data_IF_410855395877
#
_entry.id   IF_410855395877
#
_cell.length_a   1.000
_cell.length_b   1.000
_cell.length_c   1.000
_cell.angle_alpha   90.00
_cell.angle_beta   90.00
_cell.angle_gamma   90.00
#
_symmetry.space_group_name_H-M   'P 1'
#
loop_
_entity.id
_entity.type
_entity.pdbx_description
1 polymer ?
#
# COMPACT_ATOMS: atom_id res chain seq x y z
N UNK A 1 -13.76 -3.92 -71.07
CA UNK A 1 -12.50 -2.54 -71.07
C UNK A 1 -12.02 -3.47 -70.02
N UNK A 2 -10.57 -3.98 -70.15
CA UNK A 2 -9.48 -4.03 -69.19
C UNK A 2 -8.82 -3.21 -68.46
N UNK A 3 -9.73 -2.09 -67.67
CA UNK A 3 -8.32 -1.39 -66.87
C UNK A 3 -6.92 -1.67 -66.22
N UNK A 4 -6.01 -1.50 -67.51
CA UNK A 4 -4.68 -1.70 -67.51
C UNK A 4 -4.39 -0.71 -65.67
N UNK A 5 -4.47 -1.60 -64.64
CA UNK A 5 -3.92 -0.64 -63.47
C UNK A 5 -2.59 -0.41 -63.72
N UNK A 6 -1.87 0.54 -63.97
CA UNK A 6 -0.61 0.17 -63.73
C UNK A 6 0.14 -0.30 -62.48
N UNK A 7 1.51 -1.06 -62.26
CA UNK A 7 2.11 -0.99 -61.42
C UNK A 7 2.51 0.11 -60.01
N UNK A 8 2.08 1.00 -60.63
CA UNK A 8 2.45 2.53 -59.61
C UNK A 8 0.99 2.69 -59.11
N UNK A 9 0.00 2.41 -59.33
CA UNK A 9 -1.37 2.42 -59.42
C UNK A 9 -2.17 1.63 -57.92
N UNK A 10 -1.40 -0.02 -58.36
CA UNK A 10 -1.28 -0.42 -57.67
C UNK A 10 -0.99 -0.33 -56.08
N UNK A 11 0.67 -0.07 -56.05
CA UNK A 11 1.53 0.22 -55.05
C UNK A 11 0.35 1.51 -54.79
N UNK A 12 0.49 2.89 -54.76
CA UNK A 12 -0.78 3.22 -54.23
C UNK A 12 -1.83 2.98 -53.82
N UNK A 13 -3.40 2.35 -54.54
CA UNK A 13 -3.87 1.44 -53.41
C UNK A 13 -3.60 0.96 -52.41
N UNK A 14 -2.53 0.18 -52.23
CA UNK A 14 -1.78 -0.64 -51.06
C UNK A 14 -1.73 0.33 -49.93
N UNK A 15 -1.34 1.29 -50.48
CA UNK A 15 -0.39 2.40 -49.26
C UNK A 15 -1.49 3.11 -48.43
N UNK A 16 -2.86 2.85 -49.84
CA UNK A 16 -3.76 4.30 -49.24
C UNK A 16 -4.41 3.53 -48.47
N UNK A 17 -4.86 2.18 -48.45
CA UNK A 17 -5.73 1.12 -47.73
C UNK A 17 -4.53 1.24 -46.43
N UNK A 18 -3.64 0.83 -46.33
CA UNK A 18 -2.76 0.95 -45.03
C UNK A 18 -3.22 2.24 -44.45
N UNK A 19 -3.31 3.44 -45.01
CA UNK A 19 -3.42 4.40 -44.12
C UNK A 19 -4.58 4.90 -43.63
N UNK A 20 -5.83 4.19 -44.08
CA UNK A 20 -7.00 4.44 -44.30
C UNK A 20 -7.44 3.38 -42.48
N UNK A 21 -6.74 1.88 -42.60
CA UNK A 21 -6.56 1.12 -41.64
C UNK A 21 -6.12 1.89 -40.45
N UNK A 22 -4.62 2.26 -40.63
CA UNK A 22 -4.38 2.93 -39.48
C UNK A 22 -5.00 3.97 -38.81
N UNK A 23 -6.08 4.83 -39.42
CA UNK A 23 -6.31 5.57 -39.23
C UNK A 23 -7.98 5.49 -38.46
N UNK A 24 -8.73 4.48 -38.85
CA UNK A 24 -9.86 3.92 -38.27
C UNK A 24 -9.16 2.85 -37.05
N UNK A 25 -8.33 2.09 -37.21
CA UNK A 25 -7.40 1.95 -35.90
C UNK A 25 -7.22 2.94 -34.68
N UNK A 26 -6.59 4.38 -35.41
CA UNK A 26 -6.57 5.45 -34.28
C UNK A 26 -7.76 6.19 -33.79
N UNK A 27 -9.00 6.05 -34.63
CA UNK A 27 -10.24 6.56 -34.16
C UNK A 27 -10.80 5.81 -33.43
N UNK A 28 -10.85 4.41 -33.63
CA UNK A 28 -11.24 3.56 -32.63
C UNK A 28 -10.28 3.28 -31.16
N UNK A 29 -9.25 3.18 -31.64
CA UNK A 29 -8.14 3.45 -30.09
C UNK A 29 -8.65 5.16 -28.85
N UNK A 30 -9.17 6.23 -30.19
CA UNK A 30 -9.28 7.82 -29.46
C UNK A 30 -10.97 7.43 -28.71
N UNK A 31 -11.69 6.24 -28.93
CA UNK A 31 -12.54 6.26 -28.24
C UNK A 31 -12.80 5.99 -26.57
N UNK A 32 -12.98 6.73 -25.72
CA UNK A 32 -13.10 6.35 -24.61
C UNK A 32 -13.80 4.96 -24.19
N UNK A 33 -14.65 4.50 -25.02
CA UNK A 33 -15.30 3.59 -24.01
C UNK A 33 -14.95 2.60 -24.70
N UNK A 34 -14.53 2.05 -25.41
CA UNK A 34 -13.18 1.25 -26.02
C UNK A 34 -13.18 -0.63 -24.78
N UNK A 35 -13.39 -1.55 -25.31
CA UNK A 35 -13.18 -2.82 -25.10
C UNK A 35 -11.55 -2.85 -25.15
N UNK A 36 -10.74 -2.72 -23.66
CA UNK A 36 -9.19 -3.04 -23.96
C UNK A 36 -8.94 -3.87 -24.40
N UNK A 37 -7.74 -4.37 -25.15
CA UNK A 37 -7.09 -5.25 -25.94
C UNK A 37 -6.40 -6.29 -24.56
N UNK A 38 -6.80 -7.60 -24.82
CA UNK A 38 -6.37 -8.26 -23.29
C UNK A 38 -4.74 -7.83 -23.22
N UNK A 39 -3.79 -7.71 -24.29
CA UNK A 39 -2.23 -6.91 -23.89
C UNK A 39 -2.51 -5.82 -23.39
N UNK A 40 -3.32 -4.76 -23.74
CA UNK A 40 -3.35 -3.33 -23.22
C UNK A 40 -4.08 -3.77 -21.68
N UNK A 41 -4.94 -4.30 -21.28
CA UNK A 41 -5.64 -5.21 -19.96
C UNK A 41 -4.38 -5.46 -19.40
N UNK A 42 -3.12 -6.54 -19.79
CA UNK A 42 -1.89 -6.86 -18.96
C UNK A 42 -1.25 -5.77 -18.56
N UNK A 43 -1.15 -4.86 -19.78
CA UNK A 43 -0.23 -3.75 -19.05
C UNK A 43 -0.75 -2.94 -18.38
N UNK A 44 -1.88 -2.59 -18.22
CA UNK A 44 -2.54 -1.61 -17.16
C UNK A 44 -2.47 -2.47 -15.68
N UNK A 45 -2.91 -3.71 -16.04
CA UNK A 45 -2.84 -4.53 -14.70
C UNK A 45 -1.52 -4.51 -14.25
N UNK A 46 -0.47 -4.89 -14.80
CA UNK A 46 0.57 -4.92 -14.14
C UNK A 46 1.26 -3.10 -13.88
N UNK A 47 1.32 -2.51 -14.16
CA UNK A 47 1.38 -0.87 -14.05
C UNK A 47 0.27 -0.73 -12.76
N UNK A 48 -0.60 -0.93 -12.64
CA UNK A 48 -1.00 -1.04 -11.48
C UNK A 48 -0.81 -1.75 -10.15
N UNK A 49 -0.55 -3.13 -10.38
CA UNK A 49 0.36 -3.69 -9.08
C UNK A 49 1.36 -3.38 -8.89
N UNK A 50 2.39 -2.74 -9.57
CA UNK A 50 3.38 -1.87 -9.53
C UNK A 50 3.07 -0.86 -8.47
N UNK A 51 2.47 -0.04 -9.23
CA UNK A 51 1.97 1.25 -8.08
C UNK A 51 1.50 0.80 -6.83
N UNK A 52 0.59 -0.36 -6.56
CA UNK A 52 -0.11 -0.92 -5.19
C UNK A 52 1.12 -1.11 -4.54
N UNK A 53 2.28 -1.61 -4.96
CA UNK A 53 3.17 -2.26 -4.30
C UNK A 53 4.10 -1.18 -3.57
N UNK A 54 4.17 0.19 -4.29
CA UNK A 54 4.63 1.19 -4.48
C UNK A 54 3.77 1.84 -3.14
N UNK A 55 3.12 2.02 -3.13
CA UNK A 55 2.18 2.57 -1.94
C UNK A 55 2.03 1.70 -0.52
N UNK A 56 2.14 0.53 -0.76
CA UNK A 56 2.60 -0.14 0.39
C UNK A 56 3.77 -0.07 1.29
N UNK A 57 4.76 0.43 0.45
CA UNK A 57 6.55 0.79 1.04
C UNK A 57 6.51 2.08 1.29
N UNK A 58 5.63 2.69 0.86
CA UNK A 58 5.44 4.34 1.46
C UNK A 58 4.87 3.93 2.70
N UNK A 59 3.67 3.16 3.13
CA UNK A 59 2.96 3.05 4.14
C UNK A 59 4.41 2.41 5.29
N UNK A 60 5.17 1.71 4.68
CA UNK A 60 5.80 1.29 5.98
C UNK A 60 6.97 1.98 6.22
N UNK A 61 7.17 3.02 5.36
CA UNK A 61 8.30 3.91 5.72
C UNK A 61 8.14 4.74 6.69
N UNK A 62 6.67 5.14 6.45
CA UNK A 62 5.98 6.44 7.03
C UNK A 62 5.49 5.98 8.62
N UNK A 63 5.67 4.40 8.57
CA UNK A 63 5.10 3.60 9.70
C UNK A 63 6.76 3.64 10.63
N UNK A 64 7.51 3.14 9.86
CA UNK A 64 8.74 3.56 10.67
C UNK A 64 9.23 4.63 11.26
N UNK A 65 9.09 5.92 10.21
CA UNK A 65 9.08 7.32 10.87
C UNK A 65 8.46 7.76 12.13
N UNK A 66 7.11 7.18 12.25
CA UNK A 66 6.10 7.44 13.41
C UNK A 66 7.00 6.59 14.16
N UNK A 67 7.09 5.72 14.12
CA UNK A 67 8.11 4.95 15.56
C UNK A 67 9.22 5.52 15.87
N UNK A 68 10.08 5.83 15.31
CA UNK A 68 11.41 6.78 15.79
C UNK A 68 10.96 8.13 16.19
N UNK A 69 9.85 8.88 15.90
CA UNK A 69 9.38 9.86 16.58
C UNK A 69 8.69 9.62 17.77
N UNK A 70 8.08 8.22 18.04
CA UNK A 70 7.66 8.17 19.14
C UNK A 70 8.75 7.64 20.27
N UNK A 71 9.71 7.04 19.99
CA UNK A 71 10.84 6.78 20.43
C UNK A 71 11.52 8.16 21.23
N UNK A 72 11.28 9.09 20.38
CA UNK A 72 12.18 10.18 20.68
C UNK A 72 11.41 10.95 21.62
N UNK A 73 9.84 10.96 21.34
CA UNK A 73 9.00 11.39 22.50
C UNK A 73 8.66 11.09 23.47
N UNK A 74 9.03 9.48 23.72
CA UNK A 74 8.94 8.79 25.04
C UNK A 74 10.60 8.87 25.89
N UNK A 75 11.92 9.34 25.05
CA UNK A 75 13.01 9.56 25.35
C UNK A 75 13.08 10.94 25.91
N UNK A 76 12.28 12.15 25.60
CA UNK A 76 11.94 13.53 26.25
C UNK A 76 10.77 13.19 27.12
N UNK A 77 10.01 12.41 27.78
CA UNK A 77 9.17 12.34 28.52
C UNK A 77 10.18 11.54 29.56
N UNK A 78 10.78 10.63 29.33
CA UNK A 78 11.50 9.95 30.69
C UNK A 78 12.67 11.11 31.56
N UNK A 79 13.12 11.59 30.44
CA UNK A 79 14.15 12.84 30.82
C UNK A 79 13.32 14.01 31.98
N UNK A 80 12.35 14.41 31.26
CA UNK A 80 11.40 15.09 32.11
C UNK A 80 11.41 14.94 33.84
N UNK A 81 10.38 13.27 33.90
CA UNK A 81 10.53 12.34 34.95
C UNK A 81 11.66 12.50 35.66
N UNK A 82 13.18 12.13 34.96
CA UNK A 82 14.17 11.96 35.87
C UNK A 82 14.76 13.37 36.29
N UNK A 83 14.50 14.34 35.89
CA UNK A 83 15.14 15.39 36.01
C UNK A 83 13.76 16.61 37.07
N UNK A 84 12.65 16.37 37.02
CA UNK A 84 11.34 16.33 37.42
C UNK A 84 12.09 15.85 39.27
N UNK A 85 13.07 14.94 39.55
CA UNK A 85 12.89 14.57 40.90
C UNK A 85 14.39 14.92 41.16
N UNK A 86 14.89 15.46 40.61
CA UNK A 86 16.55 15.97 41.25
C UNK A 86 16.13 17.47 41.47
N UNK A 87 14.61 18.25 41.34
CA UNK A 87 14.42 19.51 41.24
C UNK A 87 13.61 19.70 42.51
N UNK A 88 12.49 19.06 43.36
CA UNK A 88 11.75 19.08 43.95
C UNK A 88 9.86 18.95 43.14
N UNK A 89 10.43 18.40 42.16
CA UNK A 89 9.29 17.92 40.95
C UNK A 89 8.07 17.49 41.50
N UNK A 90 7.07 17.27 40.66
CA UNK A 90 5.88 17.25 41.15
C UNK A 90 5.44 15.90 41.98
N UNK A 91 4.81 16.23 43.29
CA UNK A 91 5.15 15.03 44.06
C UNK A 91 4.08 13.59 43.50
N UNK A 92 4.93 12.66 43.18
CA UNK A 92 4.48 11.33 42.56
C UNK A 92 3.38 10.71 43.48
N UNK A 93 2.79 11.12 44.73
CA UNK A 93 1.98 10.76 45.43
C UNK A 93 0.42 11.93 45.19
N UNK A 94 0.84 12.64 44.23
CA UNK A 94 -0.44 13.20 43.91
C UNK A 94 -1.24 12.28 42.61
N UNK A 95 -2.99 12.21 43.28
CA UNK A 95 -2.99 11.09 42.18
C UNK A 95 -3.73 11.66 41.06
N UNK A 96 -3.16 13.06 40.52
CA UNK A 96 -3.61 13.42 39.36
C UNK A 96 -2.11 13.04 38.18
N UNK A 97 -1.50 13.19 39.35
CA UNK A 97 0.50 12.98 38.51
C UNK A 97 0.19 11.53 37.80
N UNK A 98 -0.42 11.01 39.08
CA UNK A 98 -0.15 9.52 38.59
C UNK A 98 -1.11 8.70 37.54
N UNK A 99 -2.35 9.48 37.41
CA UNK A 99 -3.70 9.06 36.57
C UNK A 99 -2.67 9.51 35.15
N UNK A 100 -2.11 10.53 35.31
CA UNK A 100 -1.52 11.25 33.88
C UNK A 100 -0.49 10.31 33.32
N UNK A 101 0.38 9.71 34.28
CA UNK A 101 1.55 9.11 33.77
C UNK A 101 0.62 7.77 33.25
N UNK A 102 -0.35 7.24 34.51
CA UNK A 102 -0.75 5.72 33.81
C UNK A 102 -1.71 5.81 32.63
N UNK A 103 -2.22 6.87 32.19
CA UNK A 103 -2.91 7.66 30.76
C UNK A 103 -1.93 7.61 29.96
N UNK A 104 -1.21 8.47 30.41
CA UNK A 104 0.27 8.02 28.91
C UNK A 104 0.81 7.01 28.75
N UNK A 105 0.98 5.64 29.53
CA UNK A 105 1.75 4.58 29.57
C UNK A 105 0.70 3.62 28.81
N UNK A 106 -0.78 3.82 28.82
CA UNK A 106 -1.38 3.49 28.26
C UNK A 106 -1.85 3.36 26.70
N UNK A 107 -1.69 4.88 26.84
CA UNK A 107 -1.96 5.29 25.47
C UNK A 107 -0.76 5.04 24.38
N UNK A 108 0.60 4.83 25.04
CA UNK A 108 1.71 4.85 24.23
C UNK A 108 1.77 3.05 24.16
N UNK A 109 1.54 2.06 25.23
CA UNK A 109 0.95 0.87 24.80
C UNK A 109 0.06 0.28 23.65
N UNK A 110 -1.12 1.21 23.43
CA UNK A 110 -2.26 1.29 22.62
C UNK A 110 -1.41 1.75 21.32
N UNK A 111 -0.73 2.43 21.34
CA UNK A 111 0.37 2.86 20.11
C UNK A 111 1.03 2.19 19.63
N UNK A 112 1.76 1.47 20.41
CA UNK A 112 2.88 0.34 19.88
C UNK A 112 1.89 -0.66 19.24
N UNK A 113 0.42 -0.80 19.49
CA UNK A 113 -0.43 -2.09 19.52
C UNK A 113 -0.72 -2.20 17.93
N UNK A 114 -0.86 -0.59 17.54
CA UNK A 114 -1.40 0.17 16.15
C UNK A 114 0.08 0.08 15.33
N UNK A 115 1.05 0.04 15.61
CA UNK A 115 2.49 0.49 14.63
C UNK A 115 2.53 -0.96 14.60
N UNK A 116 2.80 -2.43 15.28
CA UNK A 116 2.77 -3.55 14.87
C UNK A 116 2.18 -4.03 13.93
N UNK A 117 0.24 -3.62 13.98
CA UNK A 117 -0.95 -4.08 13.41
C UNK A 117 -0.31 -3.27 12.10
N UNK A 118 0.35 -2.04 11.95
CA UNK A 118 0.31 -1.55 10.65
C UNK A 118 1.58 -2.34 10.12
N UNK A 119 2.85 -2.95 11.02
CA UNK A 119 4.09 -3.33 10.28
C UNK A 119 3.62 -4.95 10.25
N UNK A 120 2.46 -5.40 10.59
CA UNK A 120 2.35 -6.92 10.70
C UNK A 120 2.70 -7.36 8.94
N UNK A 121 3.30 -8.54 8.59
CA UNK A 121 3.72 -8.94 7.33
C UNK A 121 1.59 -9.68 6.97
N UNK A 122 1.26 -9.15 6.40
CA UNK A 122 -0.13 -9.78 6.40
C UNK A 122 0.19 -10.71 4.74
N UNK A 123 -0.15 -12.02 5.20
CA UNK A 123 -0.24 -12.75 4.07
C UNK A 123 -1.41 -12.50 3.38
N UNK A 124 -1.39 -12.50 1.92
CA UNK A 124 -2.85 -12.63 1.56
C UNK A 124 -4.15 -13.63 1.70
N UNK A 125 -4.84 -12.76 2.53
CA UNK A 125 -5.63 -14.12 2.65
C UNK A 125 -6.17 -15.20 1.57
N UNK A 126 -5.67 -15.84 1.54
CA UNK A 126 -6.79 -16.80 0.47
C UNK A 126 -8.18 -16.86 0.43
N UNK A 127 -8.75 -16.05 0.39
CA UNK A 127 -9.50 -15.76 0.53
C UNK A 127 -10.29 -16.57 -0.91
N UNK A 128 -10.73 -17.45 -0.57
CA UNK A 128 -11.35 -18.22 -2.36
C UNK A 128 -11.13 -17.95 -3.37
N UNK A 129 -9.72 -18.05 -4.07
CA UNK A 129 -8.87 -18.04 -5.11
C UNK A 129 -9.67 -19.07 -5.47
N UNK A 130 -10.75 -19.04 -5.94
CA UNK A 130 -11.44 -19.75 -6.95
C UNK A 130 -11.40 -19.12 -7.89
N UNK A 131 -10.26 -19.07 -8.75
CA UNK A 131 -10.20 -18.20 -10.24
C UNK A 131 -11.47 -18.72 -10.90
N UNK A 132 -11.73 -17.62 -11.50
CA UNK A 132 -13.54 -17.77 -12.45
C UNK A 132 -13.40 -18.93 -13.81
N UNK A 133 -12.39 -19.57 -13.57
CA UNK A 133 -12.27 -20.84 -14.98
C UNK A 133 -11.59 -21.92 -13.99
N UNK A 134 -11.90 -22.11 -12.60
CA UNK A 134 -12.01 -23.17 -12.12
C UNK A 134 -10.58 -23.90 -11.76
N UNK A 135 -9.22 -23.22 -12.36
CA UNK A 135 -8.24 -23.46 -12.33
C UNK A 135 -7.03 -23.13 -11.33
N UNK A 136 -6.63 -23.75 -10.96
CA UNK A 136 -5.15 -23.04 -9.68
C UNK A 136 -4.43 -22.15 -9.85
N UNK A 137 -4.06 -21.24 -9.71
CA UNK A 137 -3.56 -19.42 -9.42
C UNK A 137 -1.89 -20.16 -10.40
N UNK A 138 -1.52 -19.39 -11.01
CA UNK A 138 -0.04 -19.49 -11.71
C UNK A 138 0.38 -18.63 -10.73
N UNK A 139 0.16 -17.86 -9.12
CA UNK A 139 0.67 -16.73 -8.97
C UNK A 139 1.59 -17.80 -7.31
N UNK A 140 2.89 -17.13 -6.98
CA UNK A 140 3.50 -17.82 -5.68
C UNK A 140 2.44 -17.65 -4.51
N UNK A 141 1.91 -18.54 -4.59
CA UNK A 141 0.90 -19.39 -3.46
C UNK A 141 1.80 -20.45 -2.50
N UNK A 142 1.29 -20.35 -1.31
CA UNK A 142 1.59 -21.56 -0.97
C UNK A 142 1.48 -23.06 -0.97
N UNK A 143 0.50 -22.75 -1.85
CA UNK A 143 -0.08 -24.12 -2.61
C UNK A 143 0.91 -24.48 -3.82
N UNK A 144 1.70 -23.35 -4.72
CA UNK A 144 2.06 -23.55 -5.82
C UNK A 144 3.64 -23.82 -5.33
N UNK A 145 4.33 -23.21 -4.14
CA UNK A 145 5.09 -23.66 -3.64
C UNK A 145 5.76 -25.38 -2.97
N UNK A 146 4.48 -25.68 -3.00
CA UNK A 146 4.53 -27.64 -2.84
C UNK A 146 4.56 -27.94 -4.02
N UNK A 147 4.98 -27.78 -5.10
CA UNK A 147 4.39 -28.79 -6.39
C UNK A 147 6.29 -28.08 -6.90
N UNK A 148 6.34 -29.39 -7.49
CA UNK A 148 7.93 -29.48 -8.45
C UNK A 148 8.06 -28.42 -9.08
N UNK A 149 9.16 -27.65 -9.58
CA UNK A 149 9.49 -26.28 -10.14
C UNK A 149 9.32 -26.83 -11.62
N UNK A 150 9.72 -28.12 -12.23
CA UNK A 150 8.87 -28.61 -13.90
C UNK A 150 7.57 -28.05 -13.68
N UNK A 151 6.52 -28.67 -12.88
CA UNK A 151 4.85 -28.53 -13.11
C UNK A 151 4.85 -27.24 -13.29
N UNK A 152 5.30 -26.57 -12.35
CA UNK A 152 5.10 -24.84 -12.33
C UNK A 152 5.75 -24.04 -13.41
N UNK A 153 6.84 -24.47 -13.97
CA UNK A 153 6.62 -23.47 -15.20
C UNK A 153 6.08 -24.74 -16.45
N UNK A 154 5.92 -25.61 -16.62
CA UNK A 154 5.19 -26.12 -17.79
C UNK A 154 3.81 -25.29 -17.40
N UNK A 155 3.00 -25.14 -16.33
CA UNK A 155 1.93 -24.18 -16.34
C UNK A 155 2.32 -22.51 -17.08
N UNK A 156 3.46 -22.22 -16.86
CA UNK A 156 3.59 -20.54 -17.69
C UNK A 156 3.67 -21.04 -19.35
N UNK A 157 4.46 -21.84 -19.37
CA UNK A 157 4.71 -22.24 -20.64
C UNK A 157 2.82 -22.34 -21.62
N UNK A 158 1.99 -22.76 -20.72
CA UNK A 158 0.79 -22.79 -21.42
C UNK A 158 -0.24 -22.18 -20.82
N UNK A 159 0.16 -20.60 -20.05
CA UNK A 159 -0.99 -20.05 -20.04
C UNK A 159 -0.87 -18.86 -20.78
N UNK A 160 -2.48 -19.03 -20.75
CA UNK A 160 -3.10 -17.97 -21.76
C UNK A 160 -3.18 -16.14 -20.94
N UNK A 161 -3.53 -15.59 -21.89
CA UNK A 161 -3.11 -13.83 -21.90
C UNK A 161 -3.80 -13.43 -20.88
N UNK A 162 -5.26 -14.25 -21.33
CA UNK A 162 -6.68 -13.84 -20.25
C UNK A 162 -7.02 -14.57 -19.25
N UNK A 163 -6.72 -15.72 -19.17
CA UNK A 163 -6.02 -16.30 -17.50
C UNK A 163 -4.99 -15.21 -16.51
N UNK A 164 -4.16 -14.92 -17.67
CA UNK A 164 -3.28 -14.25 -16.60
C UNK A 164 -3.43 -12.90 -16.15
N UNK A 165 -4.57 -12.24 -17.47
CA UNK A 165 -5.49 -10.93 -16.91
C UNK A 165 -6.42 -10.88 -15.64
N UNK A 166 -7.54 -12.38 -15.69
CA UNK A 166 -8.38 -12.71 -14.83
C UNK A 166 -7.55 -12.46 -13.17
N UNK A 167 -6.14 -13.07 -13.21
CA UNK A 167 -5.28 -13.56 -12.14
C UNK A 167 -4.82 -12.23 -11.35
N UNK A 168 -4.27 -11.60 -12.16
CA UNK A 168 -3.80 -10.49 -12.15
C UNK A 168 -5.31 -9.36 -11.28
N UNK A 169 -6.12 -9.15 -11.97
CA UNK A 169 -6.94 -8.64 -11.54
C UNK A 169 -7.26 -9.22 -9.75
N UNK A 170 -7.47 -10.65 -9.93
CA UNK A 170 -7.54 -10.85 -8.28
C UNK A 170 -6.32 -10.58 -7.43
N UNK A 171 -5.46 -10.48 -7.85
CA UNK A 171 -4.13 -9.93 -7.06
C UNK A 171 -3.93 -8.36 -6.83
N UNK A 172 -4.47 -7.46 -7.65
CA UNK A 172 -4.74 -6.48 -7.53
C UNK A 172 -5.88 -6.07 -6.45
N UNK A 173 -6.95 -6.53 -6.43
CA UNK A 173 -7.67 -6.86 -5.97
C UNK A 173 -8.02 -6.40 -4.40
N UNK A 174 -7.31 -8.74 -4.47
CA UNK A 174 -6.16 -7.88 -2.85
C UNK A 174 -5.25 -7.47 -2.09
N UNK A 175 -3.95 -7.12 -3.29
CA UNK A 175 -3.37 -6.02 -3.08
C UNK A 175 -4.53 -4.52 -2.43
N UNK A 176 -4.92 -4.24 -3.04
CA UNK A 176 -6.04 -2.95 -2.82
C UNK A 176 -7.01 -3.02 -1.29
N UNK A 177 -7.48 -4.02 -1.31
CA UNK A 177 -7.85 -3.86 0.45
C UNK A 177 -6.70 -4.09 1.17
N UNK A 178 -5.86 -4.84 0.92
CA UNK A 178 -4.48 -4.95 2.21
C UNK A 178 -4.00 -3.65 2.09
N UNK A 179 -3.73 -2.79 1.24
CA UNK A 179 -3.65 -1.56 1.60
C UNK A 179 -4.29 -0.82 2.04
N UNK A 180 -6.11 -0.54 1.56
CA UNK A 180 -6.81 0.01 2.51
C UNK A 180 -6.75 -0.02 3.79
N UNK A 181 -6.58 -1.44 3.90
CA UNK A 181 -6.75 -1.69 5.90
C UNK A 181 -5.38 -1.23 6.54
N UNK A 182 -4.40 -1.57 5.63
CA UNK A 182 -2.98 -0.90 6.04
C UNK A 182 -3.00 0.62 6.14
N UNK A 183 -3.26 1.57 5.02
CA UNK A 183 -3.14 3.00 5.49
C UNK A 183 -4.55 3.63 6.78
N UNK A 184 -5.53 2.48 7.04
CA UNK A 184 -6.35 2.80 8.36
C UNK A 184 -5.63 2.75 9.43
N UNK A 185 -4.91 1.61 9.48
CA UNK A 185 -4.30 1.40 10.38
C UNK A 185 -3.22 2.64 11.10
N UNK A 186 -2.20 2.97 9.83
CA UNK A 186 -1.41 3.61 9.96
C UNK A 186 -2.02 5.52 9.80
N UNK A 187 -3.32 5.69 10.12
CA UNK A 187 -3.73 7.00 10.32
C UNK A 187 -4.26 6.75 11.64
N UNK A 188 -4.71 5.57 12.06
CA UNK A 188 -4.62 5.28 13.73
C UNK A 188 -3.59 5.47 14.25
N UNK A 189 -2.04 5.16 13.95
CA UNK A 189 -0.39 5.48 14.54
C UNK A 189 -0.61 7.15 14.19
N UNK A 190 -0.98 7.79 13.13
CA UNK A 190 -0.88 9.28 13.05
C UNK A 190 -1.69 9.93 14.23
N UNK A 191 -3.04 9.53 14.69
CA UNK A 191 -3.87 10.03 15.32
C UNK A 191 -3.24 9.77 17.32
N UNK A 192 -2.98 8.57 17.07
CA UNK A 192 -2.49 8.08 18.57
C UNK A 192 -0.56 9.10 19.02
N UNK A 193 0.08 9.51 17.26
CA UNK A 193 0.99 10.57 17.61
C UNK A 193 0.87 11.77 18.44
N UNK A 194 -0.18 12.22 17.21
CA UNK A 194 -0.75 13.79 17.87
C UNK A 194 -1.02 13.72 18.88
N UNK A 195 -1.74 12.68 19.45
CA UNK A 195 -2.07 12.75 21.31
C UNK A 195 -1.06 12.28 22.10
N UNK A 196 0.33 11.93 21.87
CA UNK A 196 0.77 11.57 22.74
C UNK A 196 2.05 13.05 22.65
N UNK A 197 2.05 13.95 21.57
CA UNK A 197 2.92 15.14 21.32
C UNK A 197 2.28 16.06 22.43
N UNK A 198 0.51 15.83 22.21
CA UNK A 198 -0.17 17.11 22.95
C UNK A 198 0.04 16.94 24.33
N UNK A 199 -0.46 15.62 25.14
CA UNK A 199 0.14 15.24 26.25
C UNK A 199 1.72 15.69 26.81
N UNK A 200 2.76 15.41 25.95
CA UNK A 200 4.15 15.72 26.27
C UNK A 200 4.49 17.48 26.64
N UNK A 201 3.71 18.20 25.23
CA UNK A 201 3.44 19.88 25.37
C UNK A 201 3.39 20.17 26.53
N UNK A 202 1.77 19.56 26.90
CA UNK A 202 1.00 19.81 28.42
C UNK A 202 1.68 19.68 29.01
N UNK A 203 2.55 18.54 29.97
CA UNK A 203 3.76 18.07 31.02
C UNK A 203 4.85 19.18 30.61
N UNK A 204 5.19 19.88 29.62
CA UNK A 204 6.21 20.43 29.84
C UNK A 204 6.17 21.88 29.95
N UNK A 205 4.98 22.64 29.29
CA UNK A 205 4.00 23.62 30.32
C UNK A 205 3.33 23.45 31.41
N UNK A 206 3.06 22.61 32.20
CA UNK A 206 2.98 22.20 33.57
C UNK A 206 4.49 22.67 34.13
N UNK A 207 5.44 21.90 33.92
CA UNK A 207 6.52 21.49 34.46
C UNK A 207 6.77 22.96 34.23
N UNK A 208 7.25 23.67 33.50
CA UNK A 208 7.18 24.99 33.21
C UNK A 208 7.00 26.05 34.08
N UNK A 209 5.78 26.36 34.31
CA UNK A 209 4.96 26.83 35.15
C UNK A 209 5.19 26.45 36.29
N UNK A 210 5.13 25.66 36.91
CA UNK A 210 5.93 25.51 38.21
C UNK A 210 7.28 25.46 38.80
N UNK A 211 7.99 25.63 37.70
CA UNK A 211 9.50 26.18 37.94
C UNK A 211 9.55 27.19 37.77
N UNK A 212 9.21 28.33 37.22
CA UNK A 212 9.05 29.60 36.71
C UNK A 212 7.95 30.84 37.58
N UNK A 213 7.31 29.88 38.58
CA UNK A 213 6.15 30.19 39.83
C UNK A 213 6.78 30.10 41.02
N UNK A 214 8.30 29.49 41.04
CA UNK A 214 8.50 29.76 42.26
C UNK A 214 9.49 30.96 42.23
#
# INVERSE_FOLDING_TARGET
>A
MIVRTTPEDFLRSVDDAKAVRRQERFLERATENRLLDPWERYRVLTDQCDRLTDVAEQGDRKTRFALLILGGINAVNLLIVTQGDMSGGPNITNPAVVAYVACYVFLSLCFFVYAIKALRPRSPETEEAGGASGRPLLHLDDEALREPAAVYAGRWQQAQIGEMNAELATMIHTLSRNNVRKLRALQRVYLGLYVLVGLTAMALVVLAVTRFGQ
#
